data_IF_623866154246
#
_entry.id   IF_623866154246
#
_cell.length_a   1.000
_cell.length_b   1.000
_cell.length_c   1.000
_cell.angle_alpha   90.00
_cell.angle_beta   90.00
_cell.angle_gamma   90.00
#
_symmetry.space_group_name_H-M   'P 1'
#
loop_
_entity.id
_entity.type
_entity.pdbx_description
1 polymer ?
#
# COMPACT_ATOMS: atom_id res chain seq x y z
N UNK A 1 -44.87 -54.35 46.52
CA UNK A 1 -43.23 -52.96 46.22
C UNK A 1 -42.36 -53.85 45.46
N UNK A 2 -41.60 -53.35 44.49
CA UNK A 2 -41.06 -51.58 44.23
C UNK A 2 -41.04 -51.79 42.61
N UNK A 3 -41.52 -50.29 42.17
CA UNK A 3 -41.59 -49.95 40.61
C UNK A 3 -40.19 -48.91 40.95
N UNK A 4 -39.51 -48.97 40.46
CA UNK A 4 -37.77 -48.38 40.10
C UNK A 4 -38.05 -47.72 38.70
N UNK A 5 -36.93 -46.42 38.22
CA UNK A 5 -37.46 -45.75 37.50
C UNK A 5 -36.16 -45.74 36.35
N UNK A 6 -36.80 -45.61 35.07
CA UNK A 6 -36.49 -45.01 33.47
C UNK A 6 -34.89 -44.85 33.66
N UNK A 7 -33.97 -45.44 33.27
CA UNK A 7 -32.74 -44.88 33.00
C UNK A 7 -32.19 -43.95 31.44
N UNK A 8 -33.78 -43.27 30.90
CA UNK A 8 -33.78 -43.09 29.85
C UNK A 8 -33.68 -40.98 29.41
N UNK A 9 -33.46 -40.76 30.77
CA UNK A 9 -33.54 -39.24 30.75
C UNK A 9 -31.59 -38.62 31.00
N UNK A 10 -30.79 -39.13 31.14
CA UNK A 10 -29.84 -38.58 31.49
C UNK A 10 -29.12 -38.66 29.76
N UNK A 11 -29.11 -39.05 29.32
CA UNK A 11 -28.65 -39.07 27.45
C UNK A 11 -29.02 -37.70 26.68
N UNK A 12 -30.69 -37.52 27.12
CA UNK A 12 -31.26 -36.34 26.01
C UNK A 12 -30.64 -34.74 26.39
N UNK A 13 -30.13 -35.05 28.20
CA UNK A 13 -29.53 -33.46 28.29
C UNK A 13 -28.06 -32.98 28.11
N UNK A 14 -27.28 -34.44 28.03
CA UNK A 14 -26.10 -34.21 27.30
C UNK A 14 -26.06 -33.24 26.13
N UNK A 15 -26.71 -34.18 24.98
CA UNK A 15 -26.82 -33.61 23.80
C UNK A 15 -27.17 -32.27 23.47
N UNK A 16 -28.16 -32.09 24.12
CA UNK A 16 -28.94 -30.47 23.99
C UNK A 16 -27.99 -29.69 24.16
N UNK A 17 -26.88 -29.82 25.33
CA UNK A 17 -26.34 -29.25 25.90
C UNK A 17 -25.00 -29.02 24.65
N UNK A 18 -24.31 -29.84 24.54
CA UNK A 18 -23.30 -29.67 23.68
C UNK A 18 -24.08 -28.94 22.27
N UNK A 19 -25.18 -29.38 21.22
CA UNK A 19 -25.61 -28.69 20.24
C UNK A 19 -25.71 -26.87 20.62
N UNK A 20 -26.32 -26.55 21.97
CA UNK A 20 -26.36 -25.10 22.06
C UNK A 20 -24.99 -24.31 22.27
N UNK A 21 -24.02 -25.06 22.87
CA UNK A 21 -22.51 -24.38 22.50
C UNK A 21 -21.95 -24.28 21.12
N UNK A 22 -22.27 -25.06 20.28
CA UNK A 22 -21.87 -25.33 18.99
C UNK A 22 -22.91 -24.17 18.16
N UNK A 23 -24.19 -23.59 18.73
CA UNK A 23 -25.16 -22.83 17.95
C UNK A 23 -24.21 -21.44 18.83
N UNK A 24 -24.14 -21.25 19.75
CA UNK A 24 -23.87 -19.84 20.65
C UNK A 24 -22.31 -19.60 20.00
N UNK A 25 -21.49 -20.32 19.48
CA UNK A 25 -19.97 -20.49 18.88
C UNK A 25 -20.19 -20.06 16.94
N UNK A 26 -21.13 -20.53 16.36
CA UNK A 26 -21.33 -20.14 14.93
C UNK A 26 -22.23 -18.36 15.39
N UNK A 27 -22.73 -18.35 15.87
CA UNK A 27 -23.32 -16.93 16.17
C UNK A 27 -22.38 -15.76 16.88
N UNK A 28 -21.40 -16.09 17.49
CA UNK A 28 -20.47 -14.63 18.42
C UNK A 28 -19.79 -14.69 17.54
N UNK A 29 -18.96 -15.58 16.55
CA UNK A 29 -17.79 -15.52 16.21
C UNK A 29 -17.68 -14.52 14.65
N UNK A 30 -18.91 -14.92 13.92
CA UNK A 30 -19.87 -14.40 12.58
C UNK A 30 -19.44 -12.41 12.64
N UNK A 31 -19.65 -11.49 13.34
CA UNK A 31 -19.59 -10.08 13.09
C UNK A 31 -18.02 -9.63 13.51
N UNK A 32 -17.09 -10.37 13.09
CA UNK A 32 -15.71 -9.86 13.31
C UNK A 32 -15.18 -9.69 12.23
N UNK A 33 -15.08 -10.39 10.87
CA UNK A 33 -15.14 -10.56 9.52
C UNK A 33 -15.78 -10.03 8.67
N UNK A 34 -15.26 -8.40 8.73
CA UNK A 34 -16.12 -7.47 7.61
C UNK A 34 -16.20 -9.10 6.09
N UNK A 35 -17.45 -9.29 5.56
CA UNK A 35 -17.85 -10.51 4.49
C UNK A 35 -17.40 -9.75 3.02
N UNK A 36 -16.77 -8.79 2.99
CA UNK A 36 -16.62 -8.49 1.54
C UNK A 36 -15.34 -7.85 1.54
N UNK A 37 -14.14 -8.68 0.79
CA UNK A 37 -12.90 -7.91 0.60
C UNK A 37 -13.15 -7.13 -0.56
N UNK A 38 -13.10 -5.37 -0.29
CA UNK A 38 -13.06 -4.57 -1.00
C UNK A 38 -11.87 -4.72 -2.16
N UNK A 39 -12.03 -5.08 -3.50
CA UNK A 39 -11.48 -5.20 -4.51
C UNK A 39 -10.00 -4.06 -4.32
N UNK A 40 -8.98 -4.76 -4.54
CA UNK A 40 -7.44 -4.40 -4.91
C UNK A 40 -7.67 -3.37 -6.02
N UNK A 41 -7.25 -1.77 -5.54
CA UNK A 41 -7.39 -0.88 -6.29
C UNK A 41 -5.62 -0.29 -6.68
N UNK A 42 -5.85 -0.35 -7.75
CA UNK A 42 -4.02 -0.07 -8.17
C UNK A 42 -3.66 1.54 -7.73
N UNK A 43 -2.79 1.96 -7.74
CA UNK A 43 -2.12 3.18 -8.44
C UNK A 43 -1.77 3.68 -9.32
N UNK A 44 -2.44 4.94 -9.78
CA UNK A 44 -2.07 5.93 -11.02
C UNK A 44 -0.45 5.80 -10.87
N UNK A 45 0.04 5.51 -12.48
CA UNK A 45 1.34 5.60 -13.01
C UNK A 45 1.24 6.88 -14.04
N UNK A 46 2.60 7.13 -14.60
CA UNK A 46 2.34 8.32 -15.47
C UNK A 46 2.10 7.87 -16.77
N UNK A 47 2.26 6.55 -17.09
CA UNK A 47 2.10 5.90 -18.37
C UNK A 47 1.48 4.56 -18.10
N UNK A 48 1.28 4.14 -19.12
CA UNK A 48 0.66 2.85 -19.26
C UNK A 48 1.72 1.96 -19.06
N UNK A 49 2.89 2.32 -18.92
CA UNK A 49 4.39 0.98 -19.06
C UNK A 49 5.47 1.76 -18.62
N UNK A 50 6.20 1.10 -17.72
CA UNK A 50 7.45 1.21 -17.47
C UNK A 50 8.11 2.14 -18.90
N UNK A 51 8.18 1.18 -19.72
CA UNK A 51 9.41 1.69 -21.02
C UNK A 51 8.49 3.31 -21.46
N UNK A 52 7.21 3.06 -21.51
CA UNK A 52 6.58 4.48 -21.57
C UNK A 52 6.71 5.84 -20.62
N UNK A 53 6.71 5.28 -19.49
CA UNK A 53 7.56 6.58 -19.15
C UNK A 53 8.77 7.06 -18.86
N UNK A 54 9.66 5.80 -18.99
CA UNK A 54 10.90 6.07 -19.63
C UNK A 54 11.23 6.99 -20.89
N UNK A 55 10.17 6.82 -21.63
CA UNK A 55 10.33 7.86 -22.89
C UNK A 55 9.43 9.10 -22.34
N UNK A 56 8.99 9.47 -22.03
CA UNK A 56 8.43 10.35 -21.10
C UNK A 56 9.63 11.40 -20.63
N UNK A 57 9.77 10.53 -19.59
CA UNK A 57 11.23 11.24 -19.00
C UNK A 57 12.25 11.60 -19.45
N UNK A 58 12.33 11.01 -20.41
CA UNK A 58 13.73 11.49 -21.45
C UNK A 58 13.11 12.63 -22.86
N UNK A 59 11.98 12.87 -22.83
CA UNK A 59 11.63 13.91 -23.55
C UNK A 59 11.34 14.89 -23.07
N UNK A 60 10.15 14.80 -22.16
CA UNK A 60 9.29 15.96 -21.57
C UNK A 60 9.95 16.36 -20.20
N UNK A 61 11.22 15.68 -19.36
CA UNK A 61 11.55 16.20 -18.32
C UNK A 61 12.95 16.10 -19.01
N UNK A 62 13.51 16.05 -19.64
CA UNK A 62 14.80 16.32 -20.21
C UNK A 62 15.77 16.81 -19.32
N UNK A 63 15.10 18.73 -19.02
CA UNK A 63 15.81 19.40 -18.79
C UNK A 63 15.96 19.35 -17.12
N UNK A 64 15.38 18.98 -16.44
CA UNK A 64 15.16 18.19 -14.99
C UNK A 64 16.60 17.51 -14.66
N UNK A 65 16.10 16.35 -15.71
CA UNK A 65 17.70 15.51 -15.60
C UNK A 65 18.61 16.07 -15.92
N UNK A 66 19.30 16.82 -16.67
CA UNK A 66 20.19 17.21 -17.62
C UNK A 66 20.68 18.04 -15.81
N UNK A 67 19.84 19.49 -15.37
CA UNK A 67 20.07 19.67 -13.83
C UNK A 67 20.49 18.77 -13.17
N UNK A 68 19.56 18.02 -12.64
CA UNK A 68 20.30 16.95 -11.47
C UNK A 68 21.16 16.07 -12.10
N UNK A 69 21.78 15.78 -12.94
CA UNK A 69 22.55 15.51 -13.45
C UNK A 69 24.03 15.91 -13.23
N UNK A 70 23.98 17.35 -13.26
CA UNK A 70 24.94 18.65 -13.10
C UNK A 70 25.27 18.63 -11.94
N UNK A 71 24.19 18.35 -10.89
CA UNK A 71 24.27 18.97 -9.52
C UNK A 71 25.47 17.32 -9.13
N UNK A 72 24.80 16.60 -9.25
CA UNK A 72 25.60 15.13 -9.10
C UNK A 72 26.30 14.92 -8.91
N UNK A 73 26.98 15.35 -10.65
CA UNK A 73 28.54 15.29 -10.18
C UNK A 73 29.36 16.59 -9.94
N UNK A 74 28.57 17.93 -9.99
CA UNK A 74 29.29 18.62 -8.94
C UNK A 74 29.38 18.24 -7.53
N UNK A 75 28.89 17.50 -6.47
CA UNK A 75 29.13 16.74 -5.07
C UNK A 75 29.54 15.57 -5.26
N UNK A 76 30.25 15.05 -6.49
CA UNK A 76 31.56 13.91 -6.61
C UNK A 76 30.25 12.58 -6.36
N UNK A 77 29.03 12.16 -6.74
CA UNK A 77 27.95 11.52 -6.17
C UNK A 77 27.93 10.95 -8.05
N UNK A 78 28.39 9.92 -7.87
CA UNK A 78 28.93 8.64 -9.21
C UNK A 78 27.33 7.85 -9.17
N UNK A 79 26.44 8.35 -8.98
CA UNK A 79 25.17 7.74 -9.44
C UNK A 79 24.93 7.58 -10.63
N UNK A 80 24.09 5.91 -11.39
CA UNK A 80 23.07 5.92 -12.53
C UNK A 80 22.26 6.60 -12.62
N UNK A 81 21.94 7.79 -13.73
CA UNK A 81 20.89 8.25 -14.07
C UNK A 81 19.82 6.95 -14.86
N UNK A 82 18.99 6.37 -13.67
CA UNK A 82 18.08 5.50 -14.11
C UNK A 82 16.49 5.58 -13.39
N UNK A 83 15.69 5.41 -13.78
CA UNK A 83 14.30 5.58 -13.55
C UNK A 83 14.30 4.42 -12.56
N UNK A 84 14.75 3.41 -12.41
CA UNK A 84 14.69 2.53 -11.91
C UNK A 84 15.62 2.02 -10.42
N UNK A 85 16.55 2.90 -10.96
CA UNK A 85 17.75 2.89 -9.57
C UNK A 85 16.85 3.69 -8.38
N UNK A 86 16.77 3.00 -7.13
CA UNK A 86 15.79 3.53 -5.99
C UNK A 86 17.08 4.84 -5.27
N UNK A 87 18.44 4.38 -5.29
CA UNK A 87 19.21 5.69 -4.39
C UNK A 87 18.91 6.82 -5.53
N UNK A 88 18.65 6.65 -7.02
CA UNK A 88 18.39 8.00 -7.71
C UNK A 88 16.90 8.60 -7.62
N UNK A 89 15.73 7.57 -7.56
CA UNK A 89 14.41 8.19 -6.86
C UNK A 89 14.25 8.95 -5.76
N UNK A 90 15.05 8.10 -4.84
CA UNK A 90 15.52 9.02 -3.62
C UNK A 90 15.78 9.86 -3.86
N UNK A 91 17.11 10.58 -4.25
CA UNK A 91 17.45 11.60 -4.67
C UNK A 91 16.38 12.61 -5.36
N UNK A 92 15.82 12.46 -6.22
CA UNK A 92 15.11 13.18 -7.02
C UNK A 92 13.82 13.94 -5.97
N UNK A 93 13.30 12.50 -5.50
CA UNK A 93 12.28 12.84 -4.28
C UNK A 93 12.80 13.81 -3.42
N UNK A 94 13.96 13.63 -2.85
CA UNK A 94 14.51 14.95 -2.08
C UNK A 94 14.58 16.39 -2.41
N UNK A 95 14.85 16.84 -3.69
CA UNK A 95 14.16 17.95 -4.12
C UNK A 95 13.05 18.94 -4.24
N UNK A 96 12.14 17.58 -4.16
CA UNK A 96 10.75 18.30 -3.90
C UNK A 96 10.43 18.54 -2.11
N UNK A 97 11.43 18.13 -1.19
CA UNK A 97 11.50 18.67 0.32
C UNK A 97 12.69 20.26 0.28
N UNK A 98 13.60 20.24 -0.78
CA UNK A 98 14.29 21.57 -0.80
C UNK A 98 15.25 21.67 -1.71
N UNK A 99 15.54 22.60 -2.70
CA UNK A 99 16.33 22.50 -3.83
C UNK A 99 17.10 22.74 -3.16
N UNK A 100 18.90 22.26 -3.39
CA UNK A 100 20.09 22.99 -3.45
C UNK A 100 20.05 24.08 -4.18
N UNK A 101 21.10 25.13 -3.44
CA UNK A 101 21.65 26.41 -3.92
C UNK A 101 21.78 26.34 -5.02
N UNK A 102 21.49 27.58 -6.23
CA UNK A 102 21.87 27.46 -7.61
C UNK A 102 21.02 26.73 -8.51
N UNK A 103 19.72 26.58 -8.00
CA UNK A 103 18.80 25.77 -8.61
C UNK A 103 17.38 26.36 -8.99
N UNK A 104 17.46 27.36 -8.32
CA UNK A 104 16.14 28.31 -7.50
C UNK A 104 15.30 28.55 -8.84
N UNK A 105 16.29 29.11 -9.94
CA UNK A 105 15.37 29.72 -11.44
C UNK A 105 15.11 28.49 -12.34
N UNK A 106 15.15 27.05 -11.64
CA UNK A 106 14.28 25.94 -12.23
C UNK A 106 13.64 25.24 -11.48
N UNK A 107 13.36 26.24 -10.33
CA UNK A 107 12.14 25.00 -9.53
C UNK A 107 11.30 24.13 -10.28
N UNK A 108 10.64 25.08 -11.51
CA UNK A 108 9.12 24.38 -11.70
C UNK A 108 9.65 23.15 -12.34
N UNK A 109 10.54 23.17 -13.24
CA UNK A 109 10.80 21.96 -14.12
C UNK A 109 11.28 21.07 -12.74
N UNK A 110 11.97 21.25 -12.13
CA UNK A 110 12.45 20.24 -11.20
C UNK A 110 11.34 19.44 -10.43
N UNK A 111 10.35 20.64 -9.59
CA UNK A 111 9.25 20.09 -8.99
C UNK A 111 8.40 18.97 -9.90
N UNK A 112 8.06 19.30 -11.42
CA UNK A 112 7.03 18.49 -12.36
C UNK A 112 8.18 17.36 -12.24
N UNK A 113 9.14 17.71 -12.62
CA UNK A 113 10.17 16.25 -12.55
C UNK A 113 10.05 15.00 -11.48
N UNK A 114 10.19 16.00 -10.23
CA UNK A 114 9.77 15.26 -9.13
C UNK A 114 7.91 14.61 -8.84
N UNK A 115 7.09 15.19 -9.08
CA UNK A 115 5.90 14.61 -9.17
C UNK A 115 5.49 13.75 -9.94
N UNK A 116 6.26 13.16 -11.23
CA UNK A 116 6.68 12.62 -12.27
C UNK A 116 7.22 11.44 -11.46
N UNK A 117 8.18 11.18 -10.70
CA UNK A 117 9.34 10.41 -10.11
C UNK A 117 8.29 9.66 -9.34
N UNK A 118 7.53 10.49 -8.27
CA UNK A 118 6.34 10.28 -6.87
C UNK A 118 5.45 8.98 -8.04
N UNK A 119 4.82 9.82 -9.22
CA UNK A 119 4.11 8.48 -10.04
C UNK A 119 4.76 7.50 -10.36
N UNK A 120 6.28 7.50 -10.62
CA UNK A 120 6.43 6.71 -11.29
C UNK A 120 6.61 5.43 -10.49
N UNK A 121 7.06 5.59 -9.49
CA UNK A 121 7.36 4.70 -8.01
C UNK A 121 6.16 4.06 -7.98
N UNK A 122 4.97 4.27 -8.29
CA UNK A 122 3.42 3.11 -8.26
C UNK A 122 3.64 2.27 -9.22
N UNK A 123 4.63 2.43 -10.56
CA UNK A 123 4.64 0.63 -10.62
C UNK A 123 5.18 -0.63 -10.06
N UNK A 124 6.12 0.10 -9.08
CA UNK A 124 6.55 -0.85 -8.11
C UNK A 124 5.53 -1.35 -7.18
N UNK A 125 5.13 -0.26 -6.82
CA UNK A 125 3.98 -0.55 -5.53
C UNK A 125 2.66 -1.36 -6.44
N UNK A 126 2.50 -1.01 -8.08
CA UNK A 126 1.28 -2.02 -8.50
C UNK A 126 1.82 -3.40 -9.09
N UNK A 127 3.54 -3.64 -8.89
CA UNK A 127 3.65 -5.09 -9.47
C UNK A 127 3.80 -5.80 -7.40
N UNK A 128 4.08 -5.43 -6.50
CA UNK A 128 3.74 -5.89 -5.15
C UNK A 128 2.16 -6.05 -5.03
N UNK A 129 0.91 -5.30 -5.32
CA UNK A 129 0.10 -5.52 -4.78
C UNK A 129 -0.78 -6.34 -6.07
N UNK A 130 0.07 -6.86 -7.55
CA UNK A 130 -0.29 -7.86 -8.37
C UNK A 130 0.09 -9.13 -7.46
N UNK A 131 1.57 -9.12 -6.77
CA UNK A 131 2.34 -10.43 -6.28
C UNK A 131 1.35 -11.02 -5.43
N UNK A 132 0.46 -9.93 -4.14
CA UNK A 132 -0.58 -10.13 -3.02
C UNK A 132 -1.65 -10.41 -3.30
N UNK A 133 -2.40 -10.01 -4.71
CA UNK A 133 -3.30 -10.27 -5.37
C UNK A 133 -3.61 -12.44 -5.88
N UNK A 134 -2.05 -12.33 -6.57
CA UNK A 134 -1.91 -13.99 -6.80
C UNK A 134 -1.93 -14.85 -5.54
N UNK A 135 -1.08 -14.49 -4.53
CA UNK A 135 -0.80 -14.65 -3.29
C UNK A 135 -2.84 -15.09 -2.36
N UNK A 136 -3.33 -14.24 -2.58
CA UNK A 136 -4.94 -14.58 -2.32
C UNK A 136 -5.62 -15.57 -2.32
N UNK A 137 -5.20 -16.30 -3.79
CA UNK A 137 -5.30 -17.45 -4.81
C UNK A 137 -4.64 -18.28 -3.53
N UNK A 138 -3.89 -18.34 -2.62
CA UNK A 138 -2.90 -18.69 -1.69
C UNK A 138 -3.63 -18.80 -0.60
N UNK A 139 -4.25 -19.37 -0.35
CA UNK A 139 -5.31 -19.27 1.75
C UNK A 139 -3.88 -18.19 2.70
N UNK A 140 -3.40 -17.37 2.71
CA UNK A 140 -2.76 -16.09 3.57
C UNK A 140 -3.85 -16.25 4.69
N UNK A 141 -3.63 -16.01 5.86
CA UNK A 141 -4.48 -15.65 6.77
C UNK A 141 -4.81 -14.19 6.87
N UNK A 142 -5.50 -13.98 6.84
CA UNK A 142 -6.33 -12.46 6.92
C UNK A 142 -5.71 -10.95 8.00
N UNK A 143 -5.19 -11.69 9.04
CA UNK A 143 -4.67 -10.76 9.75
C UNK A 143 -3.24 -9.97 9.65
N UNK A 144 -2.17 -10.57 8.57
CA UNK A 144 -1.01 -9.96 7.54
C UNK A 144 -1.69 -9.04 6.63
N UNK A 145 -2.85 -9.15 6.42
CA UNK A 145 -2.82 -8.39 4.92
C UNK A 145 -3.76 -7.00 5.21
N UNK A 146 -4.06 -6.60 5.84
CA UNK A 146 -4.46 -5.40 6.27
C UNK A 146 -3.56 -4.56 6.30
N UNK A 147 -2.71 -5.05 7.32
CA UNK A 147 -1.32 -4.37 7.84
C UNK A 147 -0.56 -4.02 6.47
N UNK A 148 -0.65 -4.92 5.43
CA UNK A 148 0.54 -4.86 4.52
C UNK A 148 -0.25 -3.98 3.48
N UNK A 149 -1.22 -3.90 3.48
CA UNK A 149 -2.22 -3.38 2.56
C UNK A 149 -2.20 -1.98 2.86
N UNK A 150 -2.82 -1.62 4.21
CA UNK A 150 -2.49 -0.07 4.80
C UNK A 150 -1.48 0.94 3.71
N UNK A 151 0.03 0.32 4.02
CA UNK A 151 0.58 0.85 3.61
C UNK A 151 0.50 1.27 1.88
N UNK A 152 0.08 0.56 1.29
CA UNK A 152 -0.42 0.32 -0.01
C UNK A 152 -1.20 0.60 -0.63
N UNK A 153 -2.44 1.24 0.31
CA UNK A 153 -3.85 1.59 -0.21
C UNK A 153 -3.16 3.56 -0.50
N UNK A 154 -4.49 4.04 -1.39
CA UNK A 154 -3.91 5.27 -1.52
C UNK A 154 -4.05 6.19 -0.68
N UNK A 155 -3.77 6.93 -0.26
CA UNK A 155 -4.52 7.84 0.54
C UNK A 155 -5.29 8.52 0.04
N UNK A 156 -6.70 8.63 0.74
CA UNK A 156 -8.03 9.72 -0.46
C UNK A 156 -7.49 10.49 -0.32
N UNK A 157 -8.13 11.09 -1.59
CA UNK A 157 -7.89 12.43 -1.98
C UNK A 157 -8.35 13.71 -0.97
N UNK A 158 -9.42 13.17 -0.09
CA UNK A 158 -9.66 14.06 1.09
C UNK A 158 -9.38 13.84 2.06
N UNK A 159 -7.72 12.40 2.68
CA UNK A 159 -7.50 12.47 3.72
C UNK A 159 -6.93 14.56 4.22
N UNK A 160 -7.61 14.19 5.84
CA UNK A 160 -7.28 15.10 6.71
C UNK A 160 -6.04 15.33 7.25
N UNK A 161 -5.20 16.46 6.80
CA UNK A 161 -3.65 16.56 7.50
C UNK A 161 -3.73 16.47 8.98
N UNK A 162 -3.00 15.19 9.11
CA UNK A 162 -2.68 15.30 10.71
C UNK A 162 -1.84 16.44 11.37
N UNK A 163 -1.42 17.50 10.68
CA UNK A 163 -0.96 18.47 10.95
C UNK A 163 -1.99 19.70 12.07
N UNK A 164 -3.11 19.61 12.00
CA UNK A 164 -4.50 20.43 12.40
C UNK A 164 -4.38 20.18 13.61
N UNK A 165 -3.49 19.66 14.75
CA UNK A 165 -4.02 19.83 15.79
C UNK A 165 -2.64 19.68 17.32
N UNK A 166 -1.57 21.04 17.06
CA UNK A 166 -1.61 21.59 17.55
C UNK A 166 -1.47 23.54 17.84
N UNK A 167 -1.97 24.08 17.67
CA UNK A 167 -2.19 25.12 18.43
C UNK A 167 -3.74 25.67 19.10
N UNK A 168 -3.78 25.18 20.67
CA UNK A 168 -4.54 26.04 21.25
C UNK A 168 -4.04 26.49 22.37
#
# INVERSE_FOLDING_TARGET
MMKRPYPFMCCVVILSIVALTASLYHQTLSPLFPSELKPISYFETPANTREQAKKIAQTEHREAINIIQKHLRSINHSIPIDLDHPTYQSIVLSLGVGLPEGMENKQDEIVAYVKFIDLYENFTKNEELRRYEVLDHVSIPFLNRERLIAHLTPIPADAKSTLEHTNK
#
